data_IF_056977284682
#
_entry.id   IF_056977284682
#
_cell.length_a   1.000
_cell.length_b   1.000
_cell.length_c   1.000
_cell.angle_alpha   90.00
_cell.angle_beta   90.00
_cell.angle_gamma   90.00
#
_symmetry.space_group_name_H-M   'P 1'
#
loop_
_entity.id
_entity.type
_entity.pdbx_description
1 polymer ?
#
# COMPACT_ATOMS: atom_id res chain seq x y z
N UNK A 1 3.95 -8.86 9.12
CA UNK A 1 4.08 -8.74 7.49
C UNK A 1 4.93 -10.36 7.27
N UNK A 2 4.60 -10.69 5.86
CA UNK A 2 5.73 -12.06 5.68
C UNK A 2 7.06 -11.26 5.66
N UNK A 3 8.42 -12.47 5.91
CA UNK A 3 10.09 -11.79 5.86
C UNK A 3 10.21 -10.97 4.12
N UNK A 4 9.19 -12.06 3.33
CA UNK A 4 9.83 -11.49 1.55
C UNK A 4 9.45 -10.37 1.86
N UNK A 5 8.50 -10.18 1.90
CA UNK A 5 7.25 -8.56 1.65
C UNK A 5 7.86 -7.62 2.24
N UNK A 6 8.83 -7.87 4.02
CA UNK A 6 9.81 -6.81 4.26
C UNK A 6 11.00 -6.27 3.84
N UNK A 7 11.58 -7.62 3.18
CA UNK A 7 12.50 -7.64 2.59
C UNK A 7 12.93 -6.65 1.19
N UNK A 8 11.62 -7.07 0.45
CA UNK A 8 11.40 -6.08 -0.34
C UNK A 8 11.28 -4.53 -0.36
N UNK A 9 10.90 -3.97 0.89
CA UNK A 9 10.27 -2.60 1.12
C UNK A 9 12.07 -2.21 2.06
N UNK A 10 12.40 -2.74 2.23
CA UNK A 10 13.90 -2.40 2.61
C UNK A 10 14.62 -2.64 1.58
N UNK A 11 14.56 -2.94 0.10
CA UNK A 11 15.27 -3.32 -0.91
C UNK A 11 15.08 -1.44 -1.30
N UNK A 12 13.78 -0.98 -0.92
CA UNK A 12 13.36 -0.07 -1.27
C UNK A 12 13.41 1.19 -1.05
N UNK A 13 14.58 1.35 0.10
CA UNK A 13 14.79 2.25 0.73
C UNK A 13 16.22 2.65 -0.61
N UNK A 14 16.70 2.15 -1.21
CA UNK A 14 17.86 2.29 -1.82
C UNK A 14 17.06 3.20 -3.11
N UNK A 15 15.34 3.64 -3.02
CA UNK A 15 15.22 4.44 -4.03
C UNK A 15 15.34 6.11 -2.89
N UNK A 16 15.32 5.95 -1.74
CA UNK A 16 15.09 6.98 -1.26
C UNK A 16 15.96 8.24 -1.63
N UNK A 17 17.03 7.86 -2.27
CA UNK A 17 18.14 8.77 -2.50
C UNK A 17 18.11 8.74 -4.08
N UNK A 18 17.43 8.35 -4.83
CA UNK A 18 17.03 8.34 -6.19
C UNK A 18 15.95 9.68 -6.32
N UNK A 19 16.12 10.54 -7.61
CA UNK A 19 15.64 11.59 -7.63
C UNK A 19 15.05 11.45 -9.06
N UNK A 20 13.85 12.10 -9.10
CA UNK A 20 13.02 11.81 -10.40
C UNK A 20 13.61 13.24 -11.30
N UNK A 21 13.34 13.95 -12.66
CA UNK A 21 13.87 15.02 -13.32
C UNK A 21 13.88 16.18 -12.38
N UNK A 22 11.90 16.02 -11.83
CA UNK A 22 11.82 17.37 -11.23
C UNK A 22 12.38 17.96 -9.60
N UNK A 23 13.68 16.83 -9.38
CA UNK A 23 14.51 16.67 -8.29
C UNK A 23 13.83 16.23 -6.91
N UNK A 24 12.43 15.46 -6.93
CA UNK A 24 12.02 14.62 -6.18
C UNK A 24 12.23 13.42 -5.98
N UNK A 25 11.89 13.04 -4.63
CA UNK A 25 12.20 11.60 -4.74
C UNK A 25 11.76 10.46 -5.96
N UNK A 26 12.27 9.80 -6.63
CA UNK A 26 11.91 8.74 -7.29
C UNK A 26 10.51 8.28 -7.50
N UNK A 27 9.68 8.14 -6.39
CA UNK A 27 8.28 7.47 -6.11
C UNK A 27 7.58 8.62 -5.82
N UNK A 28 7.75 9.99 -5.95
CA UNK A 28 6.47 11.49 -5.97
C UNK A 28 5.78 10.97 -7.16
N UNK A 29 4.65 11.29 -6.85
CA UNK A 29 3.41 11.17 -7.77
C UNK A 29 3.26 10.31 -8.18
N UNK A 30 3.34 8.75 -7.60
CA UNK A 30 3.03 7.50 -7.58
C UNK A 30 1.83 7.07 -6.56
N UNK A 31 1.07 6.33 -6.47
CA UNK A 31 0.57 5.92 -5.39
C UNK A 31 0.73 4.40 -5.06
N UNK A 32 0.16 4.37 -3.61
CA UNK A 32 0.30 2.60 -3.58
C UNK A 32 -0.73 2.58 -2.53
N UNK A 33 -1.13 1.23 -2.53
CA UNK A 33 -2.10 0.45 -1.77
C UNK A 33 -1.60 -1.04 -1.53
N UNK A 34 -2.76 -1.80 -0.40
CA UNK A 34 -2.00 -2.86 0.26
C UNK A 34 -3.11 -3.75 0.96
N UNK A 35 -2.63 -5.23 -0.03
CA UNK A 35 -3.46 -6.43 0.34
C UNK A 35 -3.19 -7.41 1.09
N UNK A 36 -3.62 -7.11 1.93
CA UNK A 36 -3.13 -8.57 2.57
C UNK A 36 -4.04 -9.61 2.92
N UNK A 37 -3.51 -10.98 3.24
CA UNK A 37 -4.14 -12.03 3.84
C UNK A 37 -3.29 -12.94 4.52
N UNK A 38 -4.01 -13.67 5.72
CA UNK A 38 -3.66 -14.05 6.26
C UNK A 38 -4.98 -15.09 7.29
N UNK A 39 -4.86 -16.92 7.50
CA UNK A 39 -5.61 -17.21 8.05
C UNK A 39 -5.64 -16.42 9.92
N UNK A 40 -4.80 -16.02 10.83
CA UNK A 40 -4.94 -15.27 11.56
C UNK A 40 -5.24 -13.65 11.71
N UNK A 41 -5.86 -13.27 12.97
CA UNK A 41 -5.72 -11.53 12.81
C UNK A 41 -3.88 -11.45 12.72
N UNK A 42 -3.74 -10.15 12.31
CA UNK A 42 -2.48 -9.56 12.33
C UNK A 42 -2.64 -8.62 10.95
N UNK A 43 -3.90 -8.95 10.20
CA UNK A 43 -3.80 -8.16 8.73
C UNK A 43 -3.55 -6.26 8.72
N UNK A 44 -4.28 -5.47 10.26
CA UNK A 44 -4.33 -4.17 10.26
C UNK A 44 -2.82 -4.04 11.11
N UNK A 45 -1.93 -4.97 11.72
CA UNK A 45 -0.78 -4.36 12.27
C UNK A 45 0.66 -4.53 10.69
N UNK A 46 -0.03 -5.74 9.88
CA UNK A 46 0.94 -6.10 8.33
C UNK A 46 0.50 -4.48 7.68
N UNK A 47 -0.38 -3.80 7.37
CA UNK A 47 -1.27 -2.66 6.84
C UNK A 47 -0.20 -1.56 7.64
N UNK A 48 -0.28 -1.52 8.50
CA UNK A 48 0.63 0.10 9.29
C UNK A 48 2.29 -0.43 9.08
N UNK A 49 2.15 -1.71 8.80
CA UNK A 49 3.86 -2.46 8.41
C UNK A 49 4.36 -1.28 7.18
N UNK A 50 3.07 -1.86 5.97
CA UNK A 50 3.45 -1.81 4.95
C UNK A 50 2.90 0.00 4.45
N UNK A 51 2.75 0.57 5.31
CA UNK A 51 2.36 1.96 5.33
C UNK A 51 3.47 2.72 5.21
N UNK A 52 4.57 2.49 5.55
CA UNK A 52 5.97 3.02 5.59
C UNK A 52 6.39 3.91 3.92
N UNK A 53 5.30 2.91 2.75
CA UNK A 53 5.87 3.20 1.54
C UNK A 53 5.53 4.80 1.71
N UNK A 54 4.48 5.28 2.60
CA UNK A 54 4.46 6.85 2.73
C UNK A 54 5.92 7.80 2.42
N UNK A 55 6.74 6.74 3.64
CA UNK A 55 8.34 7.52 3.84
C UNK A 55 9.04 7.78 2.22
N UNK A 56 8.61 6.13 1.55
CA UNK A 56 9.51 6.32 0.21
C UNK A 56 8.65 7.55 -0.79
N UNK A 57 8.13 8.03 -0.12
CA UNK A 57 7.08 8.87 -1.44
C UNK A 57 6.10 8.74 -1.94
N UNK A 58 5.55 7.69 -1.81
CA UNK A 58 4.23 7.11 -2.39
C UNK A 58 2.71 7.96 -2.00
N UNK A 59 1.89 8.45 -2.19
CA UNK A 59 0.51 8.69 -2.34
C UNK A 59 -0.47 7.70 -1.59
N UNK A 60 -0.80 7.66 -0.22
CA UNK A 60 -1.96 6.57 0.07
C UNK A 60 -3.11 7.28 -0.06
N UNK A 61 -4.15 7.04 -1.03
CA UNK A 61 -5.30 7.34 -0.29
C UNK A 61 -6.09 6.84 0.58
N UNK A 62 -6.98 7.59 1.26
CA UNK A 62 -7.84 6.85 2.24
C UNK A 62 -8.20 5.40 2.01
N UNK A 63 -8.72 4.40 2.49
CA UNK A 63 -8.72 2.99 2.49
C UNK A 63 -8.34 2.84 1.25
N UNK A 64 -6.99 2.81 1.12
CA UNK A 64 -5.95 2.04 0.35
C UNK A 64 -5.59 0.63 0.80
N UNK A 65 -6.55 0.02 1.62
CA UNK A 65 -6.05 -1.64 1.51
C UNK A 65 -7.70 -1.98 1.21
N UNK A 66 -7.21 -3.22 1.76
CA UNK A 66 -7.75 -4.27 1.45
C UNK A 66 -7.25 -5.70 2.19
N UNK A 67 -8.26 -6.10 3.21
CA UNK A 67 -7.29 -7.83 4.17
C UNK A 67 -8.58 -8.93 3.91
N UNK A 68 -8.03 -10.07 4.32
CA UNK A 68 -8.58 -11.07 4.39
C UNK A 68 -8.16 -11.99 5.88
N UNK A 69 -8.70 -11.83 6.53
CA UNK A 69 -8.69 -13.17 8.00
C UNK A 69 -9.84 -14.15 8.01
N UNK A 70 -9.24 -14.83 8.48
CA UNK A 70 -10.49 -15.97 9.03
C UNK A 70 -10.85 -15.72 10.41
N UNK A 71 -10.21 -14.75 11.58
CA UNK A 71 -10.24 -14.35 12.76
C UNK A 71 -9.45 -15.34 13.91
N UNK A 72 -9.56 -15.00 14.94
CA UNK A 72 -8.91 -15.52 16.42
C UNK A 72 -8.45 -17.16 15.93
N UNK A 73 -7.00 -17.26 15.48
CA UNK A 73 -7.22 -19.04 15.93
C UNK A 73 -6.59 -19.69 14.37
N UNK A 74 -6.44 -20.73 14.54
CA UNK A 74 -6.06 -21.83 13.21
C UNK A 74 -7.38 -21.33 12.12
N UNK A 75 -7.43 -21.63 11.07
CA UNK A 75 -8.26 -22.07 10.13
C UNK A 75 -7.87 -22.33 8.77
N UNK A 76 -8.59 -22.03 7.87
CA UNK A 76 -8.28 -22.56 6.49
C UNK A 76 -7.76 -21.10 5.73
N UNK A 77 -7.05 -21.53 4.74
CA UNK A 77 -6.81 -19.74 3.55
C UNK A 77 -7.97 -19.80 3.38
N UNK A 78 -7.70 -18.08 2.84
CA UNK A 78 -8.70 -17.45 1.79
C UNK A 78 -9.11 -18.65 0.79
N UNK A 79 -8.17 -18.98 0.28
CA UNK A 79 -9.02 -20.41 -0.95
C UNK A 79 -9.29 -21.48 -0.83
N UNK A 80 -9.70 -21.85 0.69
CA UNK A 80 -10.26 -23.05 1.09
C UNK A 80 -11.50 -22.62 1.83
N UNK A 81 -11.87 -21.05 1.54
CA UNK A 81 -13.18 -21.13 2.29
C UNK A 81 -13.91 -20.02 1.47
N UNK A 82 -15.30 -19.49 1.92
CA UNK A 82 -15.83 -18.25 1.68
C UNK A 82 -16.22 -17.38 2.74
N UNK A 83 -15.54 -17.50 3.62
CA UNK A 83 -15.80 -16.55 4.97
C UNK A 83 -15.08 -15.36 4.70
N UNK A 84 -15.65 -14.25 4.62
CA UNK A 84 -15.08 -12.61 4.21
C UNK A 84 -14.74 -12.33 3.31
N UNK A 85 -14.82 -13.24 2.09
CA UNK A 85 -14.86 -12.90 0.54
C UNK A 85 -15.31 -11.76 0.23
N UNK A 86 -16.75 -11.78 0.46
CA UNK A 86 -17.62 -10.57 0.39
C UNK A 86 -16.99 -9.00 0.79
N UNK A 87 -16.62 -9.13 2.13
CA UNK A 87 -15.76 -8.33 2.69
C UNK A 87 -14.96 -7.57 2.07
N UNK A 88 -13.62 -8.40 1.95
CA UNK A 88 -12.15 -8.72 1.05
C UNK A 88 -12.51 -7.80 -0.36
N UNK A 89 -13.70 -8.40 -0.83
CA UNK A 89 -13.84 -7.56 -2.82
C UNK A 89 -14.66 -6.36 -2.36
N UNK A 90 -15.31 -6.42 -1.44
CA UNK A 90 -15.83 -4.82 -1.37
C UNK A 90 -14.95 -3.56 -0.60
N UNK A 91 -14.14 -3.96 -0.09
CA UNK A 91 -12.61 -2.99 0.27
C UNK A 91 -11.84 -3.00 -0.86
N UNK A 92 -11.45 -3.94 -1.22
CA UNK A 92 -10.51 -4.09 -2.56
C UNK A 92 -11.18 -3.20 -3.77
N UNK A 93 -12.59 -3.17 -3.91
CA UNK A 93 -13.14 -2.34 -4.66
C UNK A 93 -13.12 -0.68 -4.66
N UNK A 94 -13.24 -0.42 -3.12
CA UNK A 94 -13.19 1.03 -2.74
C UNK A 94 -11.56 1.09 -2.79
N UNK A 95 -10.57 0.41 -2.28
CA UNK A 95 -9.23 0.60 -2.33
C UNK A 95 -8.86 0.78 -4.05
N UNK A 96 -8.96 -0.10 -4.39
CA UNK A 96 -8.93 0.50 -6.42
C UNK A 96 -9.61 1.85 -6.71
N UNK A 97 -10.40 1.98 -6.03
CA UNK A 97 -11.56 3.06 -6.77
C UNK A 97 -10.81 4.56 -6.11
N UNK A 98 -10.18 4.65 -5.04
CA UNK A 98 -9.16 5.41 -4.24
C UNK A 98 -8.14 5.69 -5.39
N UNK A 99 -7.57 4.96 -5.25
CA UNK A 99 -6.13 4.45 -6.19
C UNK A 99 -6.32 4.77 -7.27
N UNK A 100 -7.23 4.70 -8.33
CA UNK A 100 -7.79 4.83 -9.49
C UNK A 100 -7.50 6.78 -9.73
N UNK A 101 -8.45 6.48 -8.60
CA UNK A 101 -8.44 8.53 -8.41
C UNK A 101 -7.51 9.10 -8.16
N UNK A 102 -6.76 9.06 -7.74
CA UNK A 102 -5.55 9.54 -6.97
C UNK A 102 -4.23 9.26 -8.25
N UNK A 103 -4.32 8.49 -8.88
CA UNK A 103 -3.30 8.13 -9.89
C UNK A 103 -3.72 9.47 -10.50
N UNK A 104 -4.89 8.96 -11.01
CA UNK A 104 -5.11 10.11 -12.11
C UNK A 104 -5.21 11.81 -11.80
N UNK A 105 -5.72 11.63 -10.38
CA UNK A 105 -5.74 13.49 -10.02
C UNK A 105 -3.81 13.64 -9.98
N UNK A 106 -2.89 12.97 -9.52
CA UNK A 106 -1.67 13.10 -9.28
C UNK A 106 -0.94 13.41 -11.40
N UNK A 107 -1.09 12.58 -11.55
CA UNK A 107 -0.98 12.18 -13.15
C UNK A 107 -1.27 13.87 -13.85
N UNK A 108 -2.58 14.40 -13.73
CA UNK A 108 -2.97 15.95 -14.54
C UNK A 108 -2.22 16.90 -13.17
N UNK A 109 -2.25 17.03 -12.28
CA UNK A 109 -1.87 17.66 -11.28
C UNK A 109 -1.05 17.28 -10.19
N UNK A 110 0.19 17.36 -10.60
CA UNK A 110 1.02 16.65 -9.91
C UNK A 110 1.65 17.14 -8.85
N UNK A 111 1.61 17.07 -7.43
CA UNK A 111 2.56 17.41 -6.52
C UNK A 111 4.04 17.92 -6.47
N UNK A 112 4.13 19.33 -6.90
CA UNK A 112 5.12 20.49 -7.70
C UNK A 112 6.38 19.85 -6.70
N UNK A 113 7.36 20.54 -7.39
CA UNK A 113 8.84 19.89 -6.31
C UNK A 113 8.93 20.79 -5.21
N UNK A 114 8.50 21.84 -5.42
CA UNK A 114 8.93 22.58 -4.15
C UNK A 114 8.29 22.35 -2.59
N UNK A 115 9.08 22.49 -1.78
CA UNK A 115 9.15 22.08 -0.87
C UNK A 115 9.13 19.96 -0.59
N UNK A 116 9.46 19.61 -1.74
CA UNK A 116 9.84 18.39 -1.82
C UNK A 116 11.18 17.97 -2.29
N UNK A 117 12.07 18.86 -1.96
CA UNK A 117 13.81 18.62 -2.57
C UNK A 117 14.08 18.41 -1.15
N UNK A 118 13.72 18.48 0.16
CA UNK A 118 14.27 18.11 1.08
C UNK A 118 15.53 16.71 1.07
N UNK A 119 16.65 16.73 1.70
CA UNK A 119 17.96 16.31 1.41
C UNK A 119 18.34 15.95 -0.43
#
# INVERSE_FOLDING_TARGET
MSSVAQQALERMDAMLAQKNEAGQMILYNRVAGFAVTGNEDGAKNCISDLAAAVELGFAVPPLAFTYWNMGPGPGPDYSGTEHGHEWSATTARTCAHNLHHFARTLRERPIPPEGAQWR
#
